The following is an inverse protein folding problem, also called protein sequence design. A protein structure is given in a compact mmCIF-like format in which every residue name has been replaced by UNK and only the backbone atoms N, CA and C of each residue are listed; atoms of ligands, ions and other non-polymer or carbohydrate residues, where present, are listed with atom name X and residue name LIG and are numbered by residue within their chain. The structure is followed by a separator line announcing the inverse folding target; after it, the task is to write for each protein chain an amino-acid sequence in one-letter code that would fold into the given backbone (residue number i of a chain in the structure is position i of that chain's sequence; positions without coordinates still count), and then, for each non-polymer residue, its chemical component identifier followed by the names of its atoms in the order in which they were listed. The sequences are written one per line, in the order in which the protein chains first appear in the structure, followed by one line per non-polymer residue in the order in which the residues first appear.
data_IF_049618647593
#
_entry.id   IF_049618647593
#
_cell.length_a   1.000
_cell.length_b   1.000
_cell.length_c   1.000
_cell.angle_alpha   90.00
_cell.angle_beta   90.00
_cell.angle_gamma   90.00
#
_symmetry.space_group_name_H-M   'P 1'
#
loop_
_entity.id
_entity.type
_entity.pdbx_description
1 polymer ?
#
# COMPACT_ATOMS: atom_id res chain seq x y z
N UNK A 1 -39.63 -2.20 4.03
CA UNK A 1 -38.59 -3.50 4.36
C UNK A 1 -36.76 -2.26 3.88
N UNK A 2 -37.33 -1.78 2.63
CA UNK A 2 -36.57 -0.66 2.26
C UNK A 2 -35.59 0.20 2.91
N UNK A 3 -36.65 0.96 3.66
CA UNK A 3 -35.80 2.10 4.37
C UNK A 3 -35.03 1.75 5.17
N UNK A 4 -35.15 0.67 6.27
CA UNK A 4 -34.74 0.11 7.08
C UNK A 4 -33.05 -0.70 6.63
N UNK A 5 -33.47 -0.89 5.29
CA UNK A 5 -32.38 -1.58 4.37
C UNK A 5 -31.18 -0.31 4.27
N UNK A 6 -31.30 0.84 3.68
CA UNK A 6 -31.18 1.83 3.76
C UNK A 6 -30.57 2.76 4.54
N UNK A 7 -30.95 3.01 5.99
CA UNK A 7 -30.58 3.20 6.77
C UNK A 7 -29.34 2.91 7.24
N UNK A 8 -29.46 1.34 7.82
CA UNK A 8 -28.58 0.57 7.89
C UNK A 8 -27.25 0.49 7.21
N UNK A 9 -27.27 0.89 6.00
CA UNK A 9 -26.00 1.33 5.24
C UNK A 9 -25.35 2.44 5.78
N UNK A 10 -26.20 3.20 5.29
CA UNK A 10 -25.68 4.53 5.98
C UNK A 10 -25.27 4.70 7.19
N UNK A 11 -26.00 4.05 8.50
CA UNK A 11 -25.38 4.28 9.85
C UNK A 11 -23.82 3.69 9.86
N UNK A 12 -23.93 2.29 8.86
CA UNK A 12 -22.52 1.58 8.95
C UNK A 12 -21.45 2.14 7.78
N UNK A 13 -22.01 2.87 6.82
CA UNK A 13 -21.21 4.11 5.86
C UNK A 13 -20.62 5.57 6.83
N UNK A 14 -20.99 5.71 7.83
CA UNK A 14 -20.43 6.62 8.95
C UNK A 14 -19.74 6.26 9.80
N UNK A 15 -19.81 5.20 10.20
CA UNK A 15 -18.73 4.33 11.02
C UNK A 15 -17.21 3.73 10.80
N UNK A 16 -17.45 3.53 8.88
CA UNK A 16 -16.51 3.58 8.66
C UNK A 16 -15.77 4.73 7.95
N UNK A 17 -16.22 5.85 7.72
CA UNK A 17 -15.68 6.93 7.64
C UNK A 17 -15.16 7.70 9.19
N UNK A 18 -15.50 7.36 10.36
CA UNK A 18 -15.07 7.79 11.16
C UNK A 18 -13.88 6.55 11.79
N UNK A 19 -13.65 5.59 11.08
CA UNK A 19 -12.87 4.65 11.60
C UNK A 19 -11.51 4.83 10.44
N UNK A 20 -12.00 4.96 9.29
CA UNK A 20 -10.90 5.60 8.19
C UNK A 20 -10.31 6.75 8.91
N UNK A 21 -11.20 7.91 9.43
CA UNK A 21 -10.17 8.82 9.68
C UNK A 21 -9.42 8.36 10.85
N UNK A 22 -9.44 7.57 11.61
CA UNK A 22 -8.48 6.96 12.73
C UNK A 22 -7.16 6.23 12.29
N UNK A 23 -7.67 5.37 11.01
CA UNK A 23 -6.90 4.67 10.42
C UNK A 23 -5.52 5.50 9.70
N UNK A 24 -6.57 6.61 9.11
CA UNK A 24 -5.83 7.55 8.18
C UNK A 24 -4.35 8.32 9.40
N UNK A 25 -5.18 8.42 10.65
CA UNK A 25 -3.64 9.25 11.34
C UNK A 25 -3.02 8.29 11.03
N UNK A 26 -2.64 6.81 11.37
CA UNK A 26 -1.80 6.10 11.66
C UNK A 26 -1.06 5.56 10.12
N UNK A 27 -1.86 5.78 9.21
CA UNK A 27 -0.92 5.59 8.16
C UNK A 27 -0.26 6.92 7.59
N UNK A 28 -0.93 8.30 7.82
CA UNK A 28 0.08 9.12 7.74
C UNK A 28 1.21 9.31 8.50
N UNK A 29 1.80 8.96 10.10
CA UNK A 29 2.48 8.85 10.50
C UNK A 29 3.41 7.77 10.46
N UNK A 30 2.84 6.40 9.61
CA UNK A 30 3.80 5.79 9.91
C UNK A 30 4.45 5.83 8.02
N UNK A 31 4.00 6.34 7.35
CA UNK A 31 4.35 6.83 6.15
C UNK A 31 5.63 7.87 6.35
N UNK A 32 5.39 8.70 7.53
CA UNK A 32 6.83 9.91 8.02
C UNK A 32 7.63 8.95 8.20
N UNK A 33 7.44 8.16 9.34
CA UNK A 33 8.25 7.28 10.31
C UNK A 33 9.47 6.60 8.46
N UNK A 34 8.38 6.06 7.96
CA UNK A 34 9.06 5.26 6.91
C UNK A 34 9.93 5.87 5.63
N UNK A 35 9.37 7.00 5.34
CA UNK A 35 10.04 8.16 4.81
C UNK A 35 11.41 8.59 5.51
N UNK A 36 11.15 8.81 7.10
CA UNK A 36 12.66 9.06 7.92
C UNK A 36 13.43 8.00 7.50
N UNK A 37 13.37 6.89 7.89
CA UNK A 37 13.92 5.70 8.09
C UNK A 37 15.03 5.35 6.77
N UNK A 38 14.41 5.59 6.00
CA UNK A 38 14.66 5.13 4.20
C UNK A 38 15.74 6.49 4.21
N UNK A 39 15.54 7.74 4.47
CA UNK A 39 16.73 8.67 4.10
C UNK A 39 17.96 8.14 5.22
N UNK A 40 17.46 8.07 6.31
CA UNK A 40 19.20 7.36 7.48
C UNK A 40 19.75 6.74 6.59
N UNK A 41 19.26 5.88 5.79
CA UNK A 41 19.99 4.79 5.24
C UNK A 41 20.91 4.96 3.95
N UNK A 42 22.21 5.78 3.78
CA UNK A 42 22.81 6.16 2.95
C UNK A 42 23.12 5.21 1.82
N UNK A 43 22.67 3.91 1.93
CA UNK A 43 22.66 2.99 0.84
C UNK A 43 21.67 2.96 -0.15
N UNK A 44 20.29 3.42 0.48
CA UNK A 44 19.41 3.64 0.01
C UNK A 44 19.16 5.07 -1.71
N UNK A 45 19.27 4.76 -2.14
CA UNK A 45 18.55 5.34 -3.20
C UNK A 45 17.69 5.82 -3.26
N UNK A 46 16.83 6.88 -2.74
CA UNK A 46 15.52 7.38 -2.81
C UNK A 46 14.96 8.19 -4.08
N UNK A 47 16.04 8.12 -5.23
CA UNK A 47 16.00 8.31 -6.77
C UNK A 47 15.53 7.34 -7.54
N UNK A 48 15.88 5.61 -6.93
CA UNK A 48 15.84 4.62 -7.57
C UNK A 48 14.34 4.49 -7.31
N UNK A 49 13.71 4.94 -6.20
CA UNK A 49 12.55 4.67 -5.63
C UNK A 49 11.43 5.46 -6.44
N UNK A 50 12.07 7.01 -6.87
CA UNK A 50 11.08 7.65 -7.01
C UNK A 50 10.71 6.99 -8.73
N UNK A 51 11.83 6.91 -8.96
CA UNK A 51 11.90 6.38 -10.32
C UNK A 51 10.98 4.90 -10.48
N UNK A 52 10.99 4.16 -9.63
CA UNK A 52 10.29 2.88 -9.97
C UNK A 52 9.04 3.28 -9.85
N UNK A 53 8.29 4.22 -8.48
CA UNK A 53 6.82 4.82 -8.75
C UNK A 53 6.60 5.52 -9.49
N UNK A 54 7.02 6.53 -10.82
CA UNK A 54 7.02 7.02 -11.49
C UNK A 54 6.77 6.18 -12.96
N UNK A 55 7.85 4.97 -13.08
CA UNK A 55 7.46 4.41 -14.10
C UNK A 55 6.30 3.49 -14.00
N UNK A 56 5.95 3.01 -12.76
CA UNK A 56 4.74 2.38 -12.57
C UNK A 56 3.44 2.90 -12.87
N UNK A 57 3.13 4.19 -12.28
CA UNK A 57 1.98 5.07 -12.72
C UNK A 57 1.85 5.52 -14.40
N UNK A 58 3.46 5.45 -14.79
CA UNK A 58 3.29 6.47 -16.30
C UNK A 58 2.83 5.12 -17.24
N UNK A 59 3.19 4.03 -16.88
CA UNK A 59 2.93 2.73 -17.55
C UNK A 59 1.40 2.23 -17.63
N UNK A 60 0.95 2.40 -16.14
CA UNK A 60 -0.59 1.91 -15.90
C UNK A 60 -1.46 3.18 -16.14
N UNK A 61 -1.03 4.40 -16.75
CA UNK A 61 -2.03 4.89 -17.06
C UNK A 61 -1.65 5.57 -18.67
N UNK A 62 -0.67 5.15 -19.45
CA UNK A 62 -0.39 5.07 -21.06
C UNK A 62 -0.57 4.53 -21.61
N UNK A 63 -0.31 3.34 -20.91
CA UNK A 63 -0.19 1.61 -21.54
C UNK A 63 -1.46 1.11 -21.14
N UNK A 64 -1.39 0.41 -19.94
CA UNK A 64 -2.49 -0.70 -19.21
C UNK A 64 -3.45 0.11 -19.06
N UNK A 65 -4.16 0.89 -19.22
CA UNK A 65 -5.21 1.81 -19.23
C UNK A 65 -6.07 1.86 -20.55
N UNK A 66 -4.71 1.97 -21.68
CA UNK A 66 -5.13 2.30 -23.29
C UNK A 66 -6.08 0.90 -23.61
N UNK A 67 -5.01 0.35 -23.36
CA UNK A 67 -4.95 -1.14 -24.32
C UNK A 67 -6.05 -2.27 -23.52
N UNK A 68 -7.13 -2.44 -24.29
CA UNK A 68 -8.06 -3.45 -24.20
C UNK A 68 -7.57 -5.24 -24.02
N UNK A 69 -6.20 -5.59 -24.92
CA UNK A 69 -6.21 -6.55 -24.43
C UNK A 69 -5.17 -6.63 -22.87
N UNK A 70 -4.85 -5.91 -22.51
CA UNK A 70 -4.79 -5.49 -21.14
C UNK A 70 -5.20 -5.60 -20.25
N UNK A 71 -7.09 -5.01 -20.46
CA UNK A 71 -8.45 -5.46 -19.62
C UNK A 71 -8.79 -6.53 -20.18
N UNK A 72 -8.84 -6.76 -20.90
CA UNK A 72 -9.01 -9.08 -21.19
C UNK A 72 -7.94 -9.69 -20.40
N UNK A 73 -6.28 -9.68 -20.61
CA UNK A 73 -5.89 -10.79 -19.80
C UNK A 73 -6.10 -10.15 -18.53
N UNK A 74 -6.21 -9.28 -17.78
CA UNK A 74 -6.72 -9.00 -16.10
C UNK A 74 -7.57 -9.55 -15.97
N UNK A 75 -9.13 -9.70 -16.89
CA UNK A 75 -10.14 -10.39 -16.45
C UNK A 75 -10.33 -12.02 -16.76
N UNK A 76 -9.15 -12.33 -17.43
CA UNK A 76 -9.20 -13.55 -17.73
C UNK A 76 -8.26 -14.17 -16.38
N UNK A 77 -7.31 -13.73 -15.78
CA UNK A 77 -6.36 -14.04 -14.74
C UNK A 77 -7.27 -13.89 -12.84
N UNK A 78 -7.81 -12.84 -13.03
CA UNK A 78 -8.41 -11.75 -11.89
C UNK A 78 -9.92 -12.31 -11.59
N UNK A 79 -10.75 -13.42 -12.35
CA UNK A 79 -11.88 -13.77 -11.72
C UNK A 79 -12.10 -14.25 -10.83
N UNK A 80 -10.97 -14.89 -10.15
CA UNK A 80 -11.39 -14.80 -8.11
C UNK A 80 -11.40 -14.23 -7.62
N UNK A 81 -12.18 -13.58 -6.68
CA UNK A 81 -12.07 -12.70 -5.51
C UNK A 81 -10.74 -13.45 -4.81
N UNK A 82 -10.04 -14.55 -4.68
CA UNK A 82 -9.14 -15.09 -3.77
C UNK A 82 -7.55 -14.91 -4.40
N UNK A 83 -7.58 -15.34 -5.70
CA UNK A 83 -6.21 -15.53 -6.55
C UNK A 83 -5.94 -13.44 -6.21
N UNK A 84 -7.08 -13.00 -6.80
CA UNK A 84 -7.38 -11.44 -6.75
C UNK A 84 -6.05 -11.01 -5.58
N UNK A 85 -6.32 -11.20 -4.64
CA UNK A 85 -5.89 -10.83 -3.30
C UNK A 85 -4.28 -11.31 -3.46
N UNK A 86 -3.95 -12.52 -3.28
CA UNK A 86 -3.12 -13.13 -3.48
C UNK A 86 -2.05 -13.07 -4.30
N UNK A 87 -2.25 -13.17 -5.71
CA UNK A 87 -1.12 -12.75 -6.67
C UNK A 87 -0.34 -11.85 -6.88
N UNK A 88 -0.88 -10.81 -6.37
CA UNK A 88 0.52 -9.68 -6.19
C UNK A 88 1.00 -9.86 -5.04
N UNK A 89 0.85 -10.38 -3.98
CA UNK A 89 1.20 -10.75 -3.06
C UNK A 89 2.29 -11.92 -3.51
N UNK A 90 2.33 -12.84 -4.26
CA UNK A 90 3.08 -13.75 -4.74
C UNK A 90 3.89 -13.43 -5.38
N UNK A 91 3.12 -12.30 -6.46
CA UNK A 91 4.47 -11.76 -7.26
C UNK A 91 5.45 -10.56 -6.32
N UNK A 92 5.03 -9.97 -5.09
CA UNK A 92 5.99 -9.33 -3.96
C UNK A 92 6.72 -10.68 -3.49
N UNK A 93 6.18 -11.77 -3.40
CA UNK A 93 6.69 -13.16 -2.82
C UNK A 93 7.65 -13.78 -3.53
N UNK A 94 7.71 -13.59 -4.83
CA UNK A 94 8.41 -14.13 -6.09
C UNK A 94 10.12 -13.13 -6.26
N UNK A 95 9.45 -12.09 -6.18
CA UNK A 95 10.35 -11.01 -6.07
C UNK A 95 11.30 -11.05 -4.89
N UNK A 96 10.62 -11.59 -3.82
CA UNK A 96 11.44 -11.73 -2.45
C UNK A 96 12.08 -13.25 -2.31
N UNK A 97 11.34 -13.73 -3.21
CA UNK A 97 12.70 -15.11 -3.28
C UNK A 97 13.38 -15.07 -4.46
N UNK A 98 12.88 -14.78 -5.14
CA UNK A 98 14.21 -14.39 -6.64
C UNK A 98 15.74 -13.35 -6.43
N UNK A 99 14.85 -12.81 -5.49
CA UNK A 99 16.48 -11.66 -4.63
C UNK A 99 16.39 -12.45 -3.31
N UNK A 100 16.24 -13.34 -2.50
CA UNK A 100 16.82 -14.26 -1.53
C UNK A 100 17.49 -15.11 -2.00
N UNK A 101 17.13 -16.07 -3.34
CA UNK A 101 18.23 -17.02 -3.71
C UNK A 101 19.81 -16.40 -4.01
N UNK A 102 20.15 -15.49 -5.02
CA UNK A 102 21.63 -14.39 -5.03
C UNK A 102 21.82 -14.27 -3.49
N UNK A 103 21.31 -14.04 -2.43
CA UNK A 103 21.80 -13.75 -1.01
C UNK A 103 22.20 -15.04 -0.45
N UNK A 104 21.14 -15.98 -0.78
CA UNK A 104 21.62 -17.11 -0.20
C UNK A 104 22.91 -17.88 -0.68
N UNK A 105 23.13 -17.28 -2.15
CA UNK A 105 24.01 -18.03 -2.81
C UNK A 105 25.07 -17.15 -3.02
N UNK A 106 25.60 -16.43 -2.45
CA UNK A 106 26.08 -15.14 -2.14
C UNK A 106 26.74 -14.58 -3.26
N UNK A 107 25.81 -15.02 -4.77
CA UNK A 107 26.13 -13.45 -5.80
C UNK A 107 25.88 -12.03 -5.56
N UNK A 108 26.98 -11.45 -6.10
CA UNK A 108 26.56 -10.25 -6.03
C UNK A 108 25.34 -9.93 -6.55
N UNK A 109 24.65 -8.95 -6.10
CA UNK A 109 23.17 -8.35 -7.18
C UNK A 109 23.08 -6.84 -6.69
N UNK A 110 22.46 -5.98 -7.57
CA UNK A 110 22.32 -4.78 -7.87
C UNK A 110 21.24 -4.37 -6.99
N UNK A 111 21.60 -3.51 -5.64
CA UNK A 111 20.82 -3.02 -4.46
C UNK A 111 19.90 -2.24 -5.32
N UNK A 112 20.48 -1.34 -6.50
CA UNK A 112 19.22 -0.30 -6.98
C UNK A 112 17.89 -1.15 -7.90
N UNK A 113 18.51 -2.26 -8.47
CA UNK A 113 17.64 -2.83 -9.24
C UNK A 113 16.50 -4.25 -8.32
N UNK A 114 17.20 -4.55 -7.22
CA UNK A 114 16.21 -5.27 -5.85
C UNK A 114 14.87 -3.37 -5.32
N UNK A 115 16.04 -1.90 -4.99
CA UNK A 115 14.78 -1.72 -4.84
C UNK A 115 13.69 -0.44 -5.54
N UNK A 116 14.13 -0.96 -7.09
CA UNK A 116 13.15 -0.60 -8.40
C UNK A 116 12.08 -1.36 -7.69
N UNK A 117 12.54 -2.93 -7.87
CA UNK A 117 11.83 -3.85 -8.45
C UNK A 117 10.34 -3.84 -7.30
N UNK A 118 10.83 -4.00 -6.16
CA UNK A 118 10.21 -3.79 -4.99
C UNK A 118 9.50 -2.31 -4.78
N UNK A 119 9.78 -1.45 -5.06
CA UNK A 119 8.69 0.18 -5.23
C UNK A 119 8.12 -0.18 -6.58
N UNK A 120 8.33 -0.65 -7.54
CA UNK A 120 7.57 -0.79 -8.78
C UNK A 120 6.10 -2.10 -8.71
N UNK A 121 7.10 -2.95 -7.47
CA UNK A 121 5.27 -3.76 -7.47
C UNK A 121 4.65 -3.61 -6.16
N UNK A 122 5.27 -2.51 -5.23
CA UNK A 122 4.56 -1.47 -4.12
C UNK A 122 3.38 -1.09 -4.74
N UNK A 123 3.78 -0.22 -6.09
CA UNK A 123 3.36 0.63 -6.47
C UNK A 123 2.04 -0.09 -7.51
N UNK A 124 2.55 -0.57 -7.91
CA UNK A 124 1.45 -1.59 -8.70
C UNK A 124 0.62 -2.31 -8.26
N UNK A 125 0.92 -2.83 -6.86
CA UNK A 125 -0.49 -2.77 -6.14
C UNK A 125 -1.55 -1.81 -5.75
N UNK A 126 -0.64 -0.92 -5.35
CA UNK A 126 -1.77 -0.15 -4.72
C UNK A 126 -2.51 0.81 -6.25
N UNK A 127 -2.32 0.68 -6.96
CA UNK A 127 -2.43 0.71 -8.04
C UNK A 127 -3.83 0.14 -8.91
N UNK A 128 -3.87 -1.20 -8.48
CA UNK A 128 -4.61 -2.33 -8.70
C UNK A 128 -5.82 -2.02 -7.69
N UNK A 129 -5.50 -1.64 -5.95
CA UNK A 129 -6.23 -2.12 -5.05
C UNK A 129 -6.89 -0.76 -5.14
N UNK A 130 -6.52 0.39 -5.60
CA UNK A 130 -7.08 1.88 -5.68
C UNK A 130 -8.49 1.33 -7.23
N UNK A 131 -7.77 0.56 -8.16
CA UNK A 131 -9.41 0.89 -9.32
C UNK A 131 -9.90 -0.06 -8.53
N UNK A 132 -10.00 -1.52 -8.36
CA UNK A 132 -10.90 -2.30 -7.93
C UNK A 132 -11.74 -1.68 -6.68
N UNK A 133 -11.64 -0.81 -5.44
CA UNK A 133 -12.65 -1.15 -4.54
C UNK A 133 -13.29 0.67 -5.19
N UNK A 134 -12.84 1.27 -6.45
CA UNK A 134 -13.58 2.78 -6.55
C UNK A 134 -14.99 2.55 -7.08
N UNK A 135 -15.49 3.00 -5.66
CA UNK A 135 -16.79 3.41 -5.96
C UNK A 135 -17.19 4.57 -6.64
N UNK A 136 -18.64 4.82 -7.17
CA UNK A 136 -19.15 5.74 -7.78
C UNK A 136 -20.19 6.92 -6.88
N UNK A 137 -20.78 5.91 -5.78
CA UNK A 137 -21.57 6.54 -4.66
C UNK A 137 -20.85 6.80 -3.47
N UNK A 138 -21.56 7.72 -2.61
CA UNK A 138 -20.52 8.12 -1.52
C UNK A 138 -20.39 6.79 -0.74
N UNK A 139 -21.33 6.04 -0.47
CA UNK A 139 -21.18 4.72 0.36
C UNK A 139 -19.86 4.06 -0.19
N UNK A 140 -19.89 4.00 -1.82
CA UNK A 140 -18.62 3.24 -2.13
C UNK A 140 -17.24 3.68 -1.95
N UNK A 141 -17.49 5.49 -2.47
CA UNK A 141 -16.09 5.87 -2.08
C UNK A 141 -15.73 5.96 -0.25
N UNK A 142 -16.58 5.71 0.71
CA UNK A 142 -16.14 6.11 1.99
C UNK A 142 -15.50 4.54 2.07
N UNK A 143 -16.14 3.61 1.42
CA UNK A 143 -15.58 1.42 1.57
C UNK A 143 -14.16 2.15 1.04
N UNK A 144 -14.06 2.89 0.15
CA UNK A 144 -12.75 2.81 -0.46
C UNK A 144 -11.54 3.80 -0.05
N UNK A 145 -11.83 4.75 0.56
CA UNK A 145 -11.16 4.99 1.31
C UNK A 145 -10.47 4.48 2.67
N UNK A 146 -11.47 3.62 3.39
CA UNK A 146 -11.26 2.86 4.04
C UNK A 146 -10.59 1.90 3.85
N UNK A 147 -10.86 0.97 2.89
CA UNK A 147 -10.39 -0.35 2.38
C UNK A 147 -8.71 0.13 1.99
N UNK A 148 -8.34 1.20 1.12
CA UNK A 148 -7.62 1.84 0.73
C UNK A 148 -6.57 1.82 1.70
N UNK A 149 -6.79 2.47 2.99
CA UNK A 149 -5.73 3.21 3.74
C UNK A 149 -5.33 1.75 4.92
N UNK A 150 -6.03 0.57 4.58
CA UNK A 150 -6.26 -0.34 5.86
C UNK A 150 -4.69 -1.24 4.81
N UNK A 151 -5.29 -1.60 3.58
CA UNK A 151 -4.20 -2.07 2.59
C UNK A 151 -2.90 -1.55 2.14
N UNK A 152 -2.94 0.31 2.71
CA UNK A 152 -1.66 0.54 2.10
C UNK A 152 -0.86 0.71 3.44
N UNK A 153 -1.24 0.86 4.89
CA UNK A 153 -0.20 0.00 5.93
C UNK A 153 0.26 -1.08 5.62
N UNK A 154 -0.58 -1.98 5.39
CA UNK A 154 -0.20 -3.64 5.63
C UNK A 154 0.85 -3.77 4.09
N UNK A 155 0.55 -3.12 3.13
CA UNK A 155 1.92 -3.05 1.63
C UNK A 155 2.91 -2.53 2.12
N UNK A 156 2.45 -1.16 3.70
CA UNK A 156 4.08 -0.41 3.57
C UNK A 156 4.70 -1.23 4.94
N UNK A 157 4.26 -2.05 5.61
CA UNK A 157 4.79 -3.34 6.04
C UNK A 157 5.65 -4.28 5.44
N UNK A 158 5.07 -4.75 4.29
CA UNK A 158 5.46 -5.67 3.87
C UNK A 158 6.77 -5.24 2.74
N UNK A 159 6.37 -4.05 2.57
CA UNK A 159 7.43 -3.36 2.02
C UNK A 159 9.18 -2.83 2.95
N UNK A 160 8.34 -2.34 3.70
CA UNK A 160 9.50 -2.69 5.21
C UNK A 160 10.17 -3.72 5.47
N UNK A 161 9.58 -5.11 4.94
CA UNK A 161 9.92 -6.31 5.50
C UNK A 161 10.74 -6.46 4.20
N UNK A 162 10.55 -6.42 3.59
CA UNK A 162 10.96 -6.08 1.89
C UNK A 162 12.90 -5.89 2.08
N UNK A 163 12.38 -3.94 2.48
CA UNK A 163 13.48 -3.36 2.11
C UNK A 163 14.42 -3.68 3.22
N UNK A 164 14.36 -4.40 4.42
CA UNK A 164 15.04 -5.44 5.88
C UNK A 164 15.93 -6.39 5.54
N UNK A 165 15.56 -6.89 4.37
CA UNK A 165 16.53 -8.00 3.76
C UNK A 165 17.77 -7.50 3.37
N UNK A 166 17.54 -6.09 2.76
CA UNK A 166 18.99 -5.83 1.73
C UNK A 166 19.70 -4.81 2.84
N UNK A 167 19.01 -3.98 2.43
CA UNK A 167 18.90 -2.62 3.58
C UNK A 167 19.42 -2.41 5.33
N UNK A 168 18.58 -3.58 5.54
CA UNK A 168 19.01 -3.76 7.44
C UNK A 168 17.91 -2.27 7.74
N UNK A 169 16.90 -2.34 6.91
CA UNK A 169 15.77 -1.58 7.75
C UNK A 169 15.26 -1.60 9.24
N UNK A 170 14.92 -0.69 9.92
CA UNK A 170 14.73 -0.69 11.24
C UNK A 170 13.19 -0.90 11.59
N UNK A 171 12.77 -2.15 11.36
CA UNK A 171 11.03 -2.22 11.32
C UNK A 171 10.24 -2.09 12.31
N UNK A 172 10.90 -2.65 13.10
CA UNK A 172 10.00 -2.64 15.06
C UNK A 172 10.32 -0.88 15.33
N UNK A 173 11.31 -0.21 14.77
CA UNK A 173 11.24 1.38 15.03
C UNK A 173 10.19 1.85 14.38
N UNK A 174 10.17 1.51 13.00
CA UNK A 174 8.76 1.72 12.18
C UNK A 174 7.30 1.71 12.66
N UNK A 175 7.39 0.59 13.15
CA UNK A 175 6.11 -0.33 13.44
C UNK A 175 5.55 0.78 15.10
N UNK A 176 7.10 0.89 15.90
CA UNK A 176 6.45 1.75 17.48
C UNK A 176 6.99 2.63 17.43
N UNK A 177 7.26 3.78 16.51
CA UNK A 177 6.93 5.59 16.30
C UNK A 177 5.83 5.37 15.80
N UNK A 178 5.34 4.98 14.63
CA UNK A 178 3.97 5.16 13.89
C UNK A 178 3.15 4.95 14.33
N UNK A 179 3.20 3.68 15.11
CA UNK A 179 1.73 3.39 16.20
C UNK A 179 1.68 4.50 17.28
N UNK A 180 2.73 5.22 18.25
CA UNK A 180 2.54 5.97 19.09
C UNK A 180 2.48 7.75 18.64
N UNK A 181 3.28 7.87 17.45
CA UNK A 181 2.77 8.94 16.46
C UNK A 181 1.26 8.91 16.25
N UNK A 182 0.44 7.79 15.54
CA UNK A 182 -0.76 7.64 15.33
C UNK A 182 -1.48 7.72 16.21
N UNK A 183 -1.25 7.45 17.46
CA UNK A 183 -2.09 7.61 18.34
C UNK A 183 -2.29 9.09 19.19
N UNK A 184 -1.12 9.78 19.25
CA UNK A 184 -0.97 11.36 19.33
C UNK A 184 -1.55 11.99 18.67
N UNK A 185 -1.25 11.55 17.36
CA UNK A 185 -2.19 12.48 15.77
C UNK A 185 -4.03 12.20 16.26
N UNK A 186 -4.63 11.22 16.64
CA UNK A 186 -5.69 10.93 17.51
C UNK A 186 -6.21 11.61 18.29
N UNK A 187 -5.72 11.78 19.35
CA UNK A 187 -5.77 12.90 20.65
C UNK A 187 -5.80 14.23 20.16
N UNK A 188 -4.69 14.60 19.14
CA UNK A 188 -4.65 16.19 18.81
C UNK A 188 -6.35 16.54 18.38
N UNK A 189 -6.38 15.40 17.04
CA UNK A 189 -7.64 15.41 16.20
C UNK A 189 -9.13 15.85 17.26
N UNK A 190 -8.74 14.45 18.07
CA UNK A 190 -10.37 14.94 18.84
C UNK A 190 -10.34 15.90 19.84
N UNK A 191 -9.23 16.50 20.40
CA UNK A 191 -9.09 18.02 20.94
C UNK A 191 -9.25 18.85 20.10
N UNK A 192 -8.99 19.22 18.76
CA UNK A 192 -9.56 19.62 18.21
C UNK A 192 -11.05 20.11 17.40
N UNK A 193 -11.81 18.86 17.60
CA UNK A 193 -13.52 18.23 17.17
C UNK A 193 -14.08 18.62 18.46
N UNK A 194 -14.32 18.28 19.72
CA UNK A 194 -14.30 19.16 21.03
C UNK A 194 -13.82 20.15 21.64
N UNK A 195 -13.36 20.96 21.55
CA UNK A 195 -13.14 22.46 21.40
C UNK A 195 -13.71 23.39 20.90
#
# INVERSE_FOLDING_TARGET
MEEKSLQNNYILTIVKLVLFLIIFCFLVELSKVFLKEMRLKESLKISVLFNSVLFCFAFYTFLADLDNLYRKIQRFFFRSTFLFLCLPSLVILLGVGFFLFPKIMGFSFSKELFLFLGGFAFTSHLIFVARQIKGRTFTGFVNYLFMFSILYILNLIIFGMYLKIVFNLHLTKLIFEGVRGGASSIKILFVQLFK
#
